data_IF_678814618098
#
_entry.id   IF_678814618098
#
_cell.length_a   1.000
_cell.length_b   1.000
_cell.length_c   1.000
_cell.angle_alpha   90.00
_cell.angle_beta   90.00
_cell.angle_gamma   90.00
#
_symmetry.space_group_name_H-M   'P 1'
#
loop_
_entity.id
_entity.type
_entity.pdbx_description
1 polymer ?
#
# COMPACT_ATOMS: atom_id res chain seq x y z
N UNK A 1 27.64 -0.78 20.50
CA UNK A 1 27.68 0.31 20.33
C UNK A 1 26.75 1.64 20.57
N UNK A 2 25.92 1.76 20.03
CA UNK A 2 24.78 2.20 20.19
C UNK A 2 24.50 2.62 21.69
N UNK A 3 24.14 1.76 22.35
CA UNK A 3 24.05 2.03 24.04
C UNK A 3 24.79 2.23 24.79
N UNK A 4 26.36 2.80 24.26
CA UNK A 4 26.90 3.37 24.95
C UNK A 4 27.34 4.71 24.70
N UNK A 5 27.14 4.81 23.06
CA UNK A 5 26.46 6.22 22.72
C UNK A 5 25.78 7.08 23.72
N UNK A 6 24.40 6.23 23.53
CA UNK A 6 23.51 7.16 24.06
C UNK A 6 23.83 7.12 26.04
N UNK A 7 24.43 6.72 26.13
CA UNK A 7 25.05 6.71 27.82
C UNK A 7 25.44 7.78 27.86
N UNK A 8 26.48 7.97 27.59
CA UNK A 8 27.91 9.34 27.02
C UNK A 8 26.78 10.64 26.95
N UNK A 9 25.92 10.61 26.01
CA UNK A 9 25.03 11.76 25.32
C UNK A 9 24.25 12.16 26.67
N UNK A 10 23.45 11.29 27.29
CA UNK A 10 22.53 11.27 28.57
C UNK A 10 23.23 11.77 29.82
N UNK A 11 24.50 11.16 30.02
CA UNK A 11 25.46 11.25 31.43
C UNK A 11 25.89 12.81 31.12
N UNK A 12 26.15 13.88 29.81
CA UNK A 12 26.40 14.70 29.29
C UNK A 12 25.36 15.72 29.11
N UNK A 13 23.94 15.25 29.43
CA UNK A 13 23.04 16.19 29.75
C UNK A 13 23.01 16.62 27.94
N UNK A 14 22.94 15.80 27.24
CA UNK A 14 22.83 16.27 25.32
C UNK A 14 21.52 15.68 24.95
N UNK A 15 20.93 17.03 24.35
CA UNK A 15 19.67 16.11 23.92
C UNK A 15 19.90 15.08 22.73
N UNK A 16 18.25 14.27 23.05
CA UNK A 16 18.34 12.91 22.43
C UNK A 16 16.96 13.52 21.94
N UNK A 17 16.78 12.81 20.34
CA UNK A 17 15.65 12.66 19.91
C UNK A 17 15.80 11.49 19.18
N UNK A 18 14.90 10.60 19.22
CA UNK A 18 14.80 9.40 18.37
C UNK A 18 12.97 9.25 18.10
N UNK A 19 13.03 8.83 16.88
CA UNK A 19 11.89 8.47 16.19
C UNK A 19 11.93 6.81 15.73
N UNK A 20 10.41 6.75 15.67
CA UNK A 20 10.15 4.92 15.04
C UNK A 20 9.01 5.15 14.75
N UNK A 21 8.71 4.14 14.22
CA UNK A 21 7.33 3.77 13.67
C UNK A 21 6.31 2.64 14.41
N UNK A 22 6.90 2.18 15.33
CA UNK A 22 6.50 1.41 16.42
C UNK A 22 7.00 1.83 17.74
N UNK A 23 5.98 1.87 18.72
CA UNK A 23 6.73 2.16 20.49
C UNK A 23 7.54 1.71 20.67
N UNK A 24 8.23 1.81 21.62
CA UNK A 24 9.31 1.08 22.17
C UNK A 24 9.50 -0.11 22.96
N UNK A 25 7.97 -0.71 23.24
CA UNK A 25 7.64 -2.08 23.61
C UNK A 25 7.66 -3.10 22.79
N UNK A 26 6.93 -2.19 21.56
CA UNK A 26 6.99 -3.14 20.02
C UNK A 26 8.23 -3.28 19.06
N UNK A 27 8.99 -2.88 20.16
CA UNK A 27 10.91 -2.88 19.46
C UNK A 27 11.08 -4.68 19.13
N UNK A 28 11.02 -5.20 17.83
CA UNK A 28 11.63 -6.53 18.34
C UNK A 28 13.21 -6.23 17.80
N UNK A 29 14.24 -7.20 18.56
CA UNK A 29 15.47 -7.15 18.41
C UNK A 29 16.38 -6.06 18.90
N UNK A 30 15.45 -5.75 19.63
CA UNK A 30 16.19 -4.39 20.81
C UNK A 30 16.46 -5.08 22.43
N UNK A 31 17.48 -4.81 22.95
CA UNK A 31 17.85 -5.33 24.52
C UNK A 31 16.73 -4.30 25.39
N UNK A 32 16.43 -5.26 26.21
CA UNK A 32 14.93 -4.79 26.99
C UNK A 32 15.77 -3.65 28.07
N UNK A 33 16.97 -3.47 28.37
CA UNK A 33 17.51 -2.37 28.77
C UNK A 33 17.28 -1.18 27.93
N UNK A 34 17.34 -1.62 26.77
CA UNK A 34 16.98 -0.26 25.64
C UNK A 34 15.95 0.64 26.19
N UNK A 35 14.86 -0.41 25.66
CA UNK A 35 13.57 -0.77 25.61
C UNK A 35 12.76 0.59 26.93
N UNK A 36 13.50 0.33 27.90
CA UNK A 36 13.34 0.63 28.97
C UNK A 36 13.55 2.38 29.41
N UNK A 37 14.92 2.31 28.46
CA UNK A 37 15.61 3.52 28.44
C UNK A 37 14.57 4.74 27.72
N UNK A 38 13.87 4.33 26.16
CA UNK A 38 13.97 4.88 25.69
C UNK A 38 12.18 5.24 26.40
N UNK A 39 11.54 4.42 27.26
CA UNK A 39 10.27 4.29 27.56
C UNK A 39 10.48 5.79 28.87
N UNK A 40 11.60 6.22 29.41
CA UNK A 40 11.92 7.36 30.66
C UNK A 40 11.87 8.53 29.78
N UNK A 41 11.82 8.65 28.81
CA UNK A 41 11.97 10.09 28.22
C UNK A 41 10.32 10.63 27.77
N UNK A 42 10.49 11.04 27.23
CA UNK A 42 9.07 12.11 26.58
C UNK A 42 8.42 11.10 25.42
N UNK A 43 7.94 10.17 25.72
CA UNK A 43 6.73 9.41 24.71
C UNK A 43 5.86 9.84 23.72
N UNK A 44 5.78 10.79 22.52
CA UNK A 44 4.77 11.34 21.73
C UNK A 44 4.63 10.28 20.90
N UNK A 45 3.17 10.00 20.34
CA UNK A 45 2.56 9.13 19.06
C UNK A 45 2.28 10.47 17.93
N UNK A 46 2.85 10.19 16.94
CA UNK A 46 2.52 11.17 15.90
C UNK A 46 1.43 10.73 15.31
N UNK A 47 0.23 10.71 15.58
CA UNK A 47 -1.46 10.45 15.15
C UNK A 47 -1.09 11.14 13.34
N UNK A 48 -1.98 10.46 12.46
CA UNK A 48 -2.82 11.33 11.02
C UNK A 48 -3.30 12.49 11.58
N UNK A 49 -3.31 13.67 11.19
CA UNK A 49 -3.64 14.99 11.33
C UNK A 49 -4.52 14.94 11.02
N UNK A 50 -5.91 16.05 11.74
CA UNK A 50 -7.35 16.03 11.49
C UNK A 50 -7.38 17.03 10.73
N UNK A 51 -8.98 17.10 10.63
CA UNK A 51 -9.11 18.01 9.11
C UNK A 51 -8.82 19.51 9.58
N UNK A 52 -8.69 20.03 10.46
CA UNK A 52 -8.30 21.65 10.45
C UNK A 52 -6.57 21.78 10.56
N UNK A 53 -6.18 20.36 11.02
CA UNK A 53 -4.53 20.26 10.78
C UNK A 53 -4.07 19.94 9.36
N UNK A 54 -4.97 19.54 8.45
CA UNK A 54 -4.83 19.20 7.19
C UNK A 54 -4.73 20.58 6.53
N UNK A 55 -5.63 21.43 6.79
CA UNK A 55 -5.91 22.52 6.04
C UNK A 55 -4.91 23.34 6.40
N UNK A 56 -4.42 23.58 7.73
CA UNK A 56 -3.18 24.27 8.24
C UNK A 56 -1.87 23.98 7.28
N UNK A 57 -1.80 22.82 7.43
CA UNK A 57 -0.88 22.12 6.92
C UNK A 57 -0.53 22.85 5.27
N UNK A 58 -1.53 22.21 4.46
CA UNK A 58 -1.99 22.44 3.10
C UNK A 58 -1.82 23.77 2.88
N UNK A 59 -2.16 24.91 4.04
CA UNK A 59 -1.94 26.82 4.44
C UNK A 59 -0.38 26.99 3.87
N UNK A 60 0.24 26.08 5.09
CA UNK A 60 1.60 26.56 5.29
C UNK A 60 2.28 25.89 4.02
N UNK A 61 2.02 25.08 3.35
CA UNK A 61 2.55 24.61 2.42
C UNK A 61 2.39 25.02 0.86
N UNK A 62 1.48 26.00 0.64
CA UNK A 62 0.75 26.59 -0.41
C UNK A 62 1.45 28.15 -0.29
N UNK A 63 1.38 28.70 0.88
CA UNK A 63 2.11 30.08 1.46
C UNK A 63 3.27 30.93 0.42
N UNK A 64 4.55 29.74 0.23
CA UNK A 64 5.50 30.24 -0.55
C UNK A 64 5.42 29.83 -2.11
N UNK A 65 4.63 29.12 -2.47
CA UNK A 65 4.21 29.14 -3.75
C UNK A 65 3.85 30.06 -4.69
N UNK A 66 4.49 30.23 -5.81
CA UNK A 66 3.79 31.02 -6.82
C UNK A 66 2.43 31.29 -7.46
N UNK A 67 1.57 30.48 -6.56
CA UNK A 67 0.29 29.79 -7.28
C UNK A 67 -0.90 30.49 -5.91
N UNK A 68 -1.67 31.14 -6.27
CA UNK A 68 -2.94 31.25 -5.08
C UNK A 68 -3.70 30.57 -5.07
N UNK A 69 -4.16 29.41 -3.87
CA UNK A 69 -5.27 28.82 -3.48
C UNK A 69 -5.84 29.26 -2.59
N UNK A 70 -7.15 29.41 -3.22
CA UNK A 70 -8.73 29.44 -2.65
C UNK A 70 -9.18 29.20 -1.59
N UNK A 71 -9.39 29.52 -0.12
CA UNK A 71 -9.87 28.96 0.72
C UNK A 71 -10.31 27.48 0.95
N UNK A 72 -12.06 27.38 0.03
CA UNK A 72 -12.57 26.67 -0.46
C UNK A 72 -11.50 25.40 -1.04
N UNK A 73 -10.80 25.68 -1.50
CA UNK A 73 -9.92 24.90 -2.48
C UNK A 73 -9.27 24.14 -1.41
N UNK A 74 -8.76 24.31 -0.05
CA UNK A 74 -7.78 23.93 0.65
C UNK A 74 -8.85 22.94 1.59
N UNK A 75 -9.52 23.98 1.49
CA UNK A 75 -10.91 22.73 2.95
C UNK A 75 -11.23 22.03 1.81
N UNK A 76 -11.45 21.79 -0.08
CA UNK A 76 -12.03 20.49 -0.22
C UNK A 76 -10.48 19.64 -0.63
N UNK A 77 -9.55 20.09 -0.58
CA UNK A 77 -8.41 19.26 -0.47
C UNK A 77 -8.13 18.20 0.67
N UNK A 78 -8.34 19.22 2.22
CA UNK A 78 -8.32 18.15 3.07
C UNK A 78 -9.44 17.37 3.21
N UNK A 79 -10.43 17.72 2.57
CA UNK A 79 -11.62 16.60 2.61
C UNK A 79 -11.20 15.32 1.59
N UNK A 80 -10.37 15.10 0.67
CA UNK A 80 -10.33 14.57 -0.36
C UNK A 80 -9.02 13.30 0.28
N UNK A 81 -8.09 13.71 1.12
CA UNK A 81 -7.02 12.53 1.63
C UNK A 81 -7.19 12.68 3.54
N UNK A 82 -7.24 11.56 4.21
CA UNK A 82 -7.17 11.07 5.21
C UNK A 82 -6.28 10.36 6.34
N UNK A 83 -5.48 9.96 5.16
CA UNK A 83 -4.45 9.11 5.67
C UNK A 83 -2.98 9.93 6.40
N UNK A 84 -2.18 10.29 5.36
CA UNK A 84 -0.88 10.90 5.53
C UNK A 84 -0.80 12.26 4.74
N UNK A 85 0.19 13.17 5.40
CA UNK A 85 0.76 14.62 5.03
C UNK A 85 1.10 14.22 3.76
N UNK A 86 2.22 13.34 3.22
CA UNK A 86 2.43 12.75 1.83
C UNK A 86 1.75 12.73 1.05
N UNK A 87 0.23 12.64 1.33
CA UNK A 87 -0.87 12.89 -0.10
C UNK A 87 -0.96 14.06 -0.17
N UNK A 88 -1.51 14.96 0.92
CA UNK A 88 -1.04 16.35 0.63
C UNK A 88 -0.39 17.23 -0.25
N UNK A 89 0.55 16.81 0.14
CA UNK A 89 2.07 17.41 -0.73
C UNK A 89 2.03 16.88 -2.17
N UNK A 90 1.81 15.95 -2.35
CA UNK A 90 1.59 15.49 -3.72
C UNK A 90 0.25 15.45 -4.32
N UNK A 91 -0.60 16.03 -4.02
CA UNK A 91 -1.50 17.10 -4.16
C UNK A 91 -1.30 18.37 -4.81
N UNK A 92 -0.64 19.09 -3.85
CA UNK A 92 -0.23 20.22 -4.65
C UNK A 92 0.90 20.38 -5.78
N UNK A 93 1.32 19.27 -5.53
CA UNK A 93 2.73 19.21 -6.53
C UNK A 93 1.94 18.56 -7.82
N UNK A 94 0.87 18.02 -7.96
CA UNK A 94 0.23 17.86 -9.40
C UNK A 94 -0.62 18.90 -9.64
N UNK A 95 -1.41 19.79 -8.80
CA UNK A 95 -2.23 20.92 -9.42
C UNK A 95 -0.96 22.04 -9.44
N UNK A 96 -0.09 22.00 -8.96
CA UNK A 96 1.03 23.01 -9.79
C UNK A 96 1.55 22.96 -10.80
N UNK A 97 1.98 21.36 -10.96
CA UNK A 97 1.94 21.00 -12.30
C UNK A 97 1.36 21.49 -13.38
N UNK A 98 -0.35 21.22 -13.08
CA UNK A 98 -1.33 21.51 -14.38
C UNK A 98 -1.47 22.71 -14.29
N UNK A 99 -1.61 23.89 -13.28
CA UNK A 99 -1.12 25.31 -13.47
C UNK A 99 -0.38 25.74 -14.23
N UNK A 100 0.91 25.08 -13.89
CA UNK A 100 1.99 25.31 -14.73
C UNK A 100 2.01 25.14 -16.37
N UNK A 101 0.93 24.06 -16.56
CA UNK A 101 1.10 23.62 -18.21
C UNK A 101 0.14 24.20 -18.61
N UNK A 102 -1.13 24.81 -17.74
CA UNK A 102 -2.27 26.05 -18.16
C UNK A 102 -2.00 27.14 -18.15
N UNK A 103 -1.09 28.02 -17.21
CA UNK A 103 -0.28 29.00 -17.12
C UNK A 103 -1.24 29.69 -16.23
N UNK A 104 -2.35 28.74 -15.10
CA UNK A 104 -2.81 29.62 -14.26
C UNK A 104 -2.38 30.01 -12.68
N UNK A 105 -2.67 31.15 -12.02
CA UNK A 105 -1.95 31.65 -11.20
C UNK A 105 -3.32 31.05 -9.46
N UNK A 106 -4.47 31.27 -10.07
CA UNK A 106 -5.49 31.50 -8.87
C UNK A 106 -6.00 29.67 -9.47
N UNK A 107 -5.50 28.96 -8.45
CA UNK A 107 -6.32 27.51 -8.20
C UNK A 107 -7.66 27.68 -6.95
N UNK A 108 -8.49 26.98 -8.40
CA UNK A 108 -9.71 26.91 -8.07
C UNK A 108 -10.18 25.65 -7.56
N UNK A 109 -11.25 24.99 -6.87
CA UNK A 109 -11.91 23.31 -6.50
C UNK A 109 -11.72 22.76 -7.96
N UNK A 110 -12.27 23.54 -9.22
CA UNK A 110 -12.21 22.77 -10.46
C UNK A 110 -10.62 22.17 -10.72
N UNK A 111 -9.65 23.20 -10.64
CA UNK A 111 -8.29 22.82 -11.41
C UNK A 111 -7.83 21.90 -10.23
N UNK A 112 -8.38 21.70 -8.99
CA UNK A 112 -7.90 20.43 -7.73
C UNK A 112 -8.36 19.33 -8.12
N UNK A 113 -9.53 19.14 -8.70
CA UNK A 113 -10.30 17.85 -8.97
C UNK A 113 -9.88 17.39 -9.99
N UNK A 114 -9.34 18.31 -10.85
CA UNK A 114 -8.84 17.77 -12.51
C UNK A 114 -7.42 17.17 -11.78
N UNK A 115 -6.58 17.79 -11.21
CA UNK A 115 -5.40 16.95 -10.56
C UNK A 115 -5.25 15.80 -10.43
N UNK A 116 -5.97 15.53 -8.91
CA UNK A 116 -6.76 14.64 -8.38
C UNK A 116 -7.26 13.31 -8.92
N UNK A 117 -8.20 14.10 -9.99
CA UNK A 117 -8.92 12.96 -11.11
C UNK A 117 -7.35 12.29 -11.61
N UNK A 118 -6.69 12.97 -12.15
CA UNK A 118 -5.53 12.44 -13.22
C UNK A 118 -4.41 11.76 -12.34
N UNK A 119 -4.51 11.89 -10.84
CA UNK A 119 -3.59 11.20 -10.07
C UNK A 119 -4.49 10.26 -9.89
N UNK A 120 -5.76 9.89 -9.58
CA UNK A 120 -6.71 9.06 -9.20
C UNK A 120 -6.71 7.81 -10.75
N UNK A 121 -6.49 8.33 -11.74
CA UNK A 121 -6.84 7.88 -13.23
C UNK A 121 -5.42 7.17 -13.09
N UNK A 122 -4.15 7.92 -12.46
CA UNK A 122 -2.68 6.66 -13.12
C UNK A 122 -2.80 5.83 -12.02
N UNK A 123 -3.41 6.00 -10.39
CA UNK A 123 -3.87 5.05 -9.42
C UNK A 123 -4.72 4.06 -10.38
N UNK A 124 -6.03 4.39 -11.22
CA UNK A 124 -6.85 3.30 -11.91
C UNK A 124 -6.31 2.58 -13.09
N UNK A 125 -5.07 3.03 -13.50
CA UNK A 125 -4.26 2.58 -14.77
C UNK A 125 -3.34 1.90 -14.11
N UNK A 126 -3.09 1.60 -12.81
CA UNK A 126 -2.79 0.57 -11.95
C UNK A 126 -3.91 -0.07 -11.66
N UNK A 127 -4.47 -0.96 -12.14
CA UNK A 127 -5.18 -1.62 -12.36
C UNK A 127 -5.48 -2.29 -11.21
N UNK A 128 -5.69 -2.24 -10.17
CA UNK A 128 -5.53 -3.10 -8.88
C UNK A 128 -6.54 -4.25 -9.65
N UNK A 129 -5.54 -5.58 -10.23
CA UNK A 129 -6.19 -6.41 -10.58
C UNK A 129 -7.53 -7.17 -9.54
N UNK A 130 -8.43 -7.17 -9.49
CA UNK A 130 -9.15 -7.92 -8.44
C UNK A 130 -9.24 -9.33 -8.40
N UNK A 131 -8.77 -10.12 -7.57
CA UNK A 131 -8.84 -11.36 -7.12
C UNK A 131 -9.72 -12.44 -7.51
N UNK A 132 -11.12 -11.71 -7.79
CA UNK A 132 -11.91 -12.32 -8.67
C UNK A 132 -11.85 -12.78 -10.41
N UNK A 133 -10.96 -10.98 -10.74
CA UNK A 133 -11.32 -11.80 -11.87
C UNK A 133 -10.03 -12.78 -12.61
N UNK A 134 -8.75 -12.57 -11.40
CA UNK A 134 -7.58 -13.80 -11.94
C UNK A 134 -8.94 -15.08 -11.62
N UNK A 135 -9.50 -15.17 -10.49
CA UNK A 135 -10.21 -16.48 -10.53
C UNK A 135 -11.26 -16.68 -11.53
N UNK A 136 -12.13 -15.95 -11.97
CA UNK A 136 -12.61 -16.19 -13.29
C UNK A 136 -11.72 -16.79 -14.21
N UNK A 137 -10.57 -16.18 -14.54
CA UNK A 137 -9.90 -15.81 -16.16
C UNK A 137 -9.22 -17.66 -15.99
N UNK A 138 -8.63 -17.93 -14.51
CA UNK A 138 -8.30 -19.12 -14.35
C UNK A 138 -9.16 -20.19 -14.15
N UNK A 139 -10.36 -20.45 -13.83
CA UNK A 139 -11.44 -20.86 -13.79
C UNK A 139 -11.64 -21.15 -15.20
N UNK A 140 -11.80 -20.09 -16.18
CA UNK A 140 -12.18 -19.89 -17.62
C UNK A 140 -11.32 -21.18 -18.05
N UNK A 141 -9.95 -21.13 -17.77
CA UNK A 141 -8.91 -21.67 -18.43
C UNK A 141 -9.11 -23.46 -17.97
N UNK A 142 -8.98 -23.54 -17.04
CA UNK A 142 -9.07 -25.06 -16.66
C UNK A 142 -10.32 -25.89 -16.11
N UNK A 143 -11.97 -24.75 -16.72
CA UNK A 143 -13.09 -25.28 -16.44
C UNK A 143 -13.40 -25.60 -15.14
N UNK A 144 -13.32 -24.72 -14.36
CA UNK A 144 -13.66 -25.00 -12.86
C UNK A 144 -14.51 -23.61 -12.49
N UNK A 145 -15.25 -23.79 -11.71
CA UNK A 145 -16.29 -22.47 -11.03
C UNK A 145 -15.29 -21.99 -9.83
N UNK A 146 -15.49 -20.53 -9.95
CA UNK A 146 -14.91 -19.79 -8.83
C UNK A 146 -15.26 -20.54 -7.55
N UNK A 147 -16.49 -21.14 -7.33
CA UNK A 147 -17.19 -21.69 -6.39
C UNK A 147 -16.14 -23.23 -5.75
N UNK A 148 -16.12 -23.79 -6.83
CA UNK A 148 -15.35 -25.16 -6.64
C UNK A 148 -13.70 -24.57 -5.85
N UNK A 149 -13.11 -23.77 -6.58
CA UNK A 149 -12.03 -22.91 -6.07
C UNK A 149 -12.13 -22.39 -4.37
N UNK A 150 -13.00 -22.02 -4.41
CA UNK A 150 -13.46 -21.22 -3.00
C UNK A 150 -13.72 -22.47 -1.83
N UNK A 151 -13.89 -24.06 -2.40
CA UNK A 151 -14.44 -24.80 -1.51
C UNK A 151 -13.12 -26.14 -1.32
N UNK A 152 -13.63 -27.11 -0.52
CA UNK A 152 -12.36 -27.78 0.06
C UNK A 152 -12.00 -29.16 -0.49
N UNK A 153 -13.13 -29.19 -1.68
CA UNK A 153 -12.61 -30.25 -2.58
C UNK A 153 -11.23 -30.10 -3.31
N UNK A 154 -10.75 -32.15 -3.09
CA UNK A 154 -9.23 -32.09 -3.46
C UNK A 154 -9.20 -32.75 -4.76
N UNK A 155 -10.08 -32.43 -6.15
CA UNK A 155 -9.53 -33.17 -7.18
C UNK A 155 -8.90 -32.48 -7.66
N UNK A 156 -7.62 -33.01 -8.77
CA UNK A 156 -6.39 -32.85 -9.16
C UNK A 156 -6.37 -31.18 -10.06
N UNK A 157 -7.78 -31.19 -10.59
CA UNK A 157 -8.07 -29.55 -11.72
C UNK A 157 -8.22 -28.90 -10.98
N UNK A 158 -8.90 -29.08 -10.14
CA UNK A 158 -9.58 -28.08 -9.24
C UNK A 158 -8.25 -27.91 -8.06
N UNK A 159 -7.75 -28.52 -7.44
CA UNK A 159 -6.41 -28.17 -6.99
C UNK A 159 -5.45 -27.01 -7.69
N UNK A 160 -5.08 -27.82 -9.11
CA UNK A 160 -4.17 -27.36 -9.76
C UNK A 160 -4.45 -25.55 -9.97
N UNK A 161 -6.26 -24.93 -10.46
CA UNK A 161 -6.65 -24.26 -10.94
C UNK A 161 -6.59 -23.45 -9.61
N UNK A 162 -6.67 -23.68 -8.48
CA UNK A 162 -6.78 -22.86 -7.37
C UNK A 162 -5.28 -22.49 -6.55
N UNK A 163 -4.62 -23.43 -7.31
CA UNK A 163 -3.03 -23.03 -6.69
C UNK A 163 -2.78 -22.08 -7.69
N UNK A 164 -2.64 -22.18 -9.53
CA UNK A 164 -2.46 -21.56 -10.02
C UNK A 164 -2.91 -20.06 -9.71
N UNK A 165 -4.67 -19.85 -9.55
CA UNK A 165 -4.70 -18.77 -9.01
C UNK A 165 -4.67 -17.93 -7.98
N UNK A 166 -3.94 -18.75 -6.87
CA UNK A 166 -3.10 -18.03 -5.63
C UNK A 166 -1.75 -17.41 -6.22
N UNK A 167 -1.47 -18.45 -7.10
CA UNK A 167 0.02 -18.00 -7.37
C UNK A 167 -0.01 -16.73 -8.43
N UNK A 168 -0.78 -16.37 -9.30
CA UNK A 168 -1.31 -15.23 -9.93
C UNK A 168 -1.59 -14.20 -8.82
N UNK A 169 -2.77 -14.89 -8.12
CA UNK A 169 -3.23 -13.45 -7.30
C UNK A 169 -1.63 -12.40 -6.54
N UNK A 170 -0.58 -13.48 -6.18
CA UNK A 170 0.73 -12.86 -5.11
C UNK A 170 1.20 -12.49 -6.28
N UNK A 171 1.45 -12.69 -7.42
CA UNK A 171 2.33 -12.33 -8.60
C UNK A 171 1.84 -10.94 -9.35
N UNK A 172 0.52 -10.73 -9.23
CA UNK A 172 -0.06 -9.76 -9.97
C UNK A 172 -0.97 -8.70 -9.19
N UNK A 173 -0.90 -8.96 -7.47
CA UNK A 173 -1.68 -7.70 -6.92
C UNK A 173 -0.82 -7.69 -6.14
N UNK A 174 -1.32 -6.69 -4.97
CA UNK A 174 0.15 -5.64 -3.70
C UNK A 174 -1.16 -6.57 -2.53
N UNK A 175 -2.05 -7.99 -2.70
CA UNK A 175 -2.41 -8.03 -1.58
C UNK A 175 -2.06 -8.96 -0.54
N UNK A 176 -2.14 -8.78 0.89
CA UNK A 176 -1.78 -9.41 1.64
C UNK A 176 -1.66 -10.81 1.63
N UNK A 177 -1.03 -12.06 2.02
CA UNK A 177 -1.28 -13.61 2.10
C UNK A 177 -2.69 -13.58 2.42
N UNK A 178 -2.84 -12.85 4.37
CA UNK A 178 -4.16 -13.33 4.74
C UNK A 178 -5.44 -12.93 3.78
N UNK A 179 -5.29 -11.54 3.03
CA UNK A 179 -6.72 -11.38 2.03
C UNK A 179 -6.42 -12.79 1.02
N UNK A 180 -5.47 -12.82 0.53
CA UNK A 180 -5.65 -13.91 -0.82
C UNK A 180 -6.44 -15.20 0.12
N UNK A 181 -6.04 -15.54 1.27
CA UNK A 181 -6.59 -16.94 1.54
C UNK A 181 -7.81 -16.11 2.08
N UNK A 182 -8.21 -15.47 2.73
CA UNK A 182 -9.70 -15.07 2.75
C UNK A 182 -10.64 -15.26 1.75
N UNK A 183 -10.06 -14.81 0.43
CA UNK A 183 -10.65 -14.49 -1.01
C UNK A 183 -10.65 -16.14 -2.12
N UNK A 184 -10.27 -17.05 -1.33
CA UNK A 184 -9.98 -18.27 -1.40
C UNK A 184 -10.59 -19.31 -0.55
N UNK A 185 -11.66 -18.75 0.21
CA UNK A 185 -12.80 -19.50 1.05
C UNK A 185 -12.28 -19.62 2.26
N UNK A 186 -12.17 -18.80 2.62
CA UNK A 186 -11.73 -18.57 4.68
C UNK A 186 -9.64 -19.40 4.84
N UNK A 187 -8.95 -19.68 3.44
CA UNK A 187 -7.81 -20.53 3.55
C UNK A 187 -6.97 -19.67 4.33
N UNK A 188 -6.21 -20.45 5.37
CA UNK A 188 -4.77 -20.06 6.16
C UNK A 188 -3.85 -19.47 4.94
N UNK A 189 -2.61 -18.38 5.30
CA UNK A 189 -2.07 -18.03 4.45
C UNK A 189 -0.99 -18.22 4.30
N UNK A 190 -0.60 -19.48 5.53
CA UNK A 190 0.28 -20.72 4.48
C UNK A 190 -0.05 -21.81 3.67
N UNK A 191 -1.59 -21.93 3.14
CA UNK A 191 -2.18 -22.62 1.88
C UNK A 191 -1.47 -21.52 1.00
N UNK A 192 -1.24 -20.26 1.17
CA UNK A 192 -1.45 -19.58 -0.09
C UNK A 192 0.64 -19.79 -0.62
N UNK A 193 0.92 -19.52 0.62
CA UNK A 193 2.80 -19.94 0.38
C UNK A 193 3.07 -21.17 -0.15
N UNK A 194 2.50 -22.16 0.15
CA UNK A 194 2.36 -23.24 -0.07
C UNK A 194 2.07 -23.48 -1.80
N UNK A 195 1.32 -22.96 -1.75
CA UNK A 195 0.41 -22.89 -3.24
C UNK A 195 1.48 -21.80 -4.01
N UNK A 196 1.88 -20.85 -3.81
CA UNK A 196 2.91 -20.41 -4.60
C UNK A 196 4.07 -20.68 -5.43
N UNK A 197 5.00 -21.19 -3.70
CA UNK A 197 6.43 -22.02 -4.23
C UNK A 197 6.23 -23.14 -4.61
N UNK A 198 5.04 -24.02 -5.01
CA UNK A 198 4.92 -25.22 -5.35
C UNK A 198 4.45 -24.40 -7.01
N UNK A 199 3.83 -23.85 -7.86
CA UNK A 199 3.60 -23.02 -8.89
C UNK A 199 4.43 -22.57 -9.27
N UNK A 200 5.75 -21.76 -8.42
CA UNK A 200 6.63 -21.19 -8.98
C UNK A 200 7.69 -22.28 -9.61
N UNK A 201 7.94 -23.24 -8.62
CA UNK A 201 8.98 -24.09 -8.82
C UNK A 201 8.39 -25.63 -10.24
N UNK A 202 7.46 -25.78 -10.45
CA UNK A 202 6.58 -26.20 -11.56
C UNK A 202 6.37 -25.20 -12.71
N UNK A 203 6.82 -23.92 -12.82
CA UNK A 203 7.19 -23.43 -14.26
C UNK A 203 8.30 -23.39 -14.63
N UNK A 204 9.09 -23.64 -13.60
CA UNK A 204 10.83 -23.52 -13.79
C UNK A 204 10.69 -25.38 -14.52
N UNK A 205 10.19 -26.47 -14.12
CA UNK A 205 10.09 -27.82 -14.58
C UNK A 205 9.56 -28.04 -15.71
N UNK A 206 8.60 -27.06 -16.26
CA UNK A 206 7.59 -27.56 -17.14
C UNK A 206 6.49 -26.52 -17.78
N UNK A 207 7.52 -26.59 -19.11
CA UNK A 207 7.18 -25.40 -20.21
C UNK A 207 5.35 -25.15 -20.45
N UNK A 208 5.11 -26.27 -19.85
CA UNK A 208 3.51 -26.26 -21.03
C UNK A 208 2.71 -25.46 -19.70
N UNK A 209 3.18 -25.89 -18.74
CA UNK A 209 2.54 -24.77 -17.62
C UNK A 209 2.86 -23.64 -17.36
N UNK A 210 3.89 -23.17 -17.90
CA UNK A 210 4.89 -22.00 -18.23
C UNK A 210 4.04 -21.03 -19.21
N UNK A 211 3.72 -22.02 -20.28
CA UNK A 211 2.92 -21.39 -21.53
C UNK A 211 1.28 -21.07 -21.08
N UNK A 212 0.99 -22.26 -20.59
CA UNK A 212 -0.60 -21.83 -19.83
C UNK A 212 -0.49 -20.34 -19.20
N UNK A 213 0.44 -20.28 -17.84
CA UNK A 213 0.06 -19.27 -17.44
C UNK A 213 0.85 -17.92 -17.71
N UNK A 214 1.39 -17.72 -18.71
CA UNK A 214 1.64 -16.68 -19.55
C UNK A 214 0.43 -16.48 -20.48
N UNK A 215 -0.14 -17.46 -20.94
CA UNK A 215 -1.30 -17.54 -21.85
C UNK A 215 -2.74 -16.62 -20.66
N UNK A 216 -2.71 -17.20 -19.72
CA UNK A 216 -3.82 -16.48 -18.62
C UNK A 216 -3.23 -15.35 -18.23
N UNK A 217 -2.16 -15.14 -17.77
CA UNK A 217 -1.28 -13.27 -17.03
C UNK A 217 -1.95 -12.52 -18.44
N UNK A 218 -2.19 -12.66 -19.80
CA UNK A 218 -2.10 -11.94 -20.30
C UNK A 218 -3.22 -11.74 -20.99
N UNK A 219 -4.26 -12.32 -20.10
CA UNK A 219 -5.64 -12.04 -20.42
C UNK A 219 -6.55 -11.51 -19.27
N UNK A 220 -5.72 -11.29 -18.17
CA UNK A 220 -5.82 -10.76 -17.11
C UNK A 220 -5.45 -9.29 -17.16
N UNK A 221 -4.27 -9.11 -17.52
CA UNK A 221 -3.75 -7.68 -18.22
C UNK A 221 -4.36 -7.03 -18.76
#
# INVERSE_FOLDING_TARGET
>A
EFFNTFNVLHNNQKQIVLTSDRSPKHLEGLEERLVTRFSWGLTQNITPPDFETRIAILQSKTENLDYHFQSDTLEYLAGQFDSNVRELEGAINDITLIARVKKIKDITIDIAAEAIRARKQDVSQMLVIPIDKIQNEVGNFYGVSVKEMKGSRRLQNIVLARQVAMYLSRELTDNSLPKIGKEFGGKDHTTVIHAHAKIKSLIDEDDNLRLEIESIKKKIK
#
